data_IF_794125906764
#
_entry.id   IF_794125906764
#
_cell.length_a   1.000
_cell.length_b   1.000
_cell.length_c   1.000
_cell.angle_alpha   90.00
_cell.angle_beta   90.00
_cell.angle_gamma   90.00
#
_symmetry.space_group_name_H-M   'P 1'
#
loop_
_entity.id
_entity.type
_entity.pdbx_description
1 polymer ?
#
# COMPACT_ATOMS: atom_id res chain seq x y z
N UNK A 1 14.75 32.35 -14.74
CA UNK A 1 14.92 31.11 -14.50
C UNK A 1 15.54 30.71 -13.05
N UNK A 2 15.07 31.44 -12.13
CA UNK A 2 15.40 31.38 -10.95
C UNK A 2 14.94 31.01 -9.71
N UNK A 3 13.61 30.32 -9.63
CA UNK A 3 13.21 29.97 -8.87
C UNK A 3 12.86 28.39 -8.42
N UNK A 4 13.75 27.24 -9.50
CA UNK A 4 13.64 26.11 -9.34
C UNK A 4 14.30 25.33 -7.95
N UNK A 5 15.08 26.32 -7.18
CA UNK A 5 16.23 25.97 -6.15
C UNK A 5 15.61 25.57 -5.00
N UNK A 6 14.41 26.23 -4.85
CA UNK A 6 13.86 26.09 -3.20
C UNK A 6 12.70 25.02 -3.21
N UNK A 7 12.34 24.73 -4.42
CA UNK A 7 11.06 23.62 -4.07
C UNK A 7 11.94 22.43 -3.65
N UNK A 8 13.20 22.09 -3.65
CA UNK A 8 13.75 20.65 -3.89
C UNK A 8 13.83 20.79 -2.25
N UNK A 9 14.32 21.53 -1.21
CA UNK A 9 14.63 21.41 0.04
C UNK A 9 13.18 20.84 0.76
N UNK A 10 12.07 22.02 0.12
CA UNK A 10 10.73 21.88 1.03
C UNK A 10 10.32 20.23 0.83
N UNK A 11 10.10 19.90 -0.70
CA UNK A 11 10.19 18.41 -1.14
C UNK A 11 10.44 17.21 0.14
N UNK A 12 11.94 17.53 0.11
CA UNK A 12 12.65 16.68 1.12
C UNK A 12 11.95 16.58 2.53
N UNK A 13 11.97 17.90 2.87
CA UNK A 13 11.73 18.20 4.55
C UNK A 13 10.37 17.42 4.29
N UNK A 14 9.11 17.59 3.42
CA UNK A 14 7.79 16.95 2.98
C UNK A 14 7.80 15.38 3.71
N UNK A 15 9.02 14.70 2.52
CA UNK A 15 9.48 13.79 2.53
C UNK A 15 9.74 12.96 3.81
N UNK A 16 11.01 13.70 4.67
CA UNK A 16 11.19 13.10 5.70
C UNK A 16 10.88 13.40 6.44
N UNK A 17 9.45 14.53 7.18
CA UNK A 17 8.71 14.60 8.17
C UNK A 17 7.47 13.64 7.85
N UNK A 18 7.12 13.19 6.23
CA UNK A 18 6.27 12.48 6.20
C UNK A 18 6.77 10.54 6.08
N UNK A 19 8.00 10.64 6.22
CA UNK A 19 8.67 9.38 6.48
C UNK A 19 8.79 9.11 8.20
N UNK A 20 9.03 10.21 8.90
CA UNK A 20 8.93 10.06 10.36
C UNK A 20 7.77 9.65 11.01
N UNK A 21 6.48 10.77 10.22
CA UNK A 21 5.34 10.60 11.17
C UNK A 21 5.23 9.11 11.01
N UNK A 22 5.23 8.49 9.52
CA UNK A 22 4.62 6.83 9.07
C UNK A 22 5.57 6.05 9.78
N UNK A 23 6.89 6.29 10.39
CA UNK A 23 7.20 5.32 10.88
C UNK A 23 7.19 5.54 12.18
N UNK A 24 6.68 6.50 12.87
CA UNK A 24 5.96 7.07 14.82
C UNK A 24 4.75 6.48 14.77
N UNK A 25 3.79 6.73 13.10
CA UNK A 25 1.98 6.56 13.30
C UNK A 25 2.12 4.86 12.54
N UNK A 26 3.17 4.14 12.76
CA UNK A 26 3.02 3.04 12.42
C UNK A 26 2.09 2.21 13.71
N UNK A 27 0.77 2.22 13.75
CA UNK A 27 0.04 1.99 14.98
C UNK A 27 0.35 0.51 15.29
N UNK A 28 0.66 -0.03 16.43
CA UNK A 28 1.76 -0.61 16.86
C UNK A 28 1.62 -1.76 16.13
N UNK A 29 2.97 -2.42 15.56
CA UNK A 29 3.78 -3.17 15.13
C UNK A 29 3.98 -3.74 17.12
N UNK A 30 3.59 -3.96 17.68
CA UNK A 30 3.45 -4.41 18.92
C UNK A 30 3.74 -6.61 18.34
N UNK A 31 4.43 -6.73 18.38
CA UNK A 31 4.86 -8.02 17.76
C UNK A 31 3.72 -8.96 17.72
N UNK A 32 3.90 -8.44 16.47
CA UNK A 32 3.09 -9.19 15.31
C UNK A 32 4.05 -10.68 15.58
N UNK A 33 3.23 -11.25 16.49
CA UNK A 33 3.49 -13.24 16.23
C UNK A 33 3.27 -13.15 15.07
N UNK A 34 4.53 -13.40 14.62
CA UNK A 34 4.79 -13.46 12.62
C UNK A 34 3.32 -14.09 12.08
N UNK A 35 2.01 -13.78 11.47
CA UNK A 35 0.68 -14.86 10.93
C UNK A 35 1.26 -15.91 11.13
N UNK A 36 2.74 -16.24 10.43
CA UNK A 36 2.66 -17.52 9.72
C UNK A 36 2.82 -18.47 10.69
N UNK A 37 2.87 -18.31 12.62
CA UNK A 37 3.40 -19.28 13.25
C UNK A 37 1.84 -19.38 14.20
N UNK A 38 0.58 -19.01 13.77
CA UNK A 38 -0.40 -19.98 14.41
C UNK A 38 -0.30 -20.83 14.00
N UNK A 39 -0.11 -22.29 14.51
CA UNK A 39 -0.33 -23.75 13.29
C UNK A 39 -1.29 -22.95 12.57
N UNK A 40 -1.87 -23.02 11.35
CA UNK A 40 -2.49 -22.98 10.02
C UNK A 40 -2.87 -24.35 10.52
N UNK A 41 -3.96 -24.38 11.17
CA UNK A 41 -4.56 -26.10 11.05
C UNK A 41 -4.65 -26.71 10.40
N UNK A 42 -3.70 -27.89 10.63
CA UNK A 42 -3.60 -28.71 8.68
C UNK A 42 -5.03 -29.49 8.99
N UNK A 43 -5.97 -28.22 8.60
CA UNK A 43 -7.12 -29.20 8.16
C UNK A 43 -6.56 -29.86 6.17
N UNK A 44 -5.96 -31.23 6.69
CA UNK A 44 -5.92 -31.98 5.44
C UNK A 44 -7.23 -31.83 4.99
N UNK A 45 -7.84 -30.72 3.61
CA UNK A 45 -8.73 -31.04 2.57
C UNK A 45 -8.05 -31.58 1.51
N UNK A 46 -8.87 -32.29 0.67
CA UNK A 46 -8.20 -33.16 -0.07
C UNK A 46 -7.29 -31.99 -1.49
N UNK A 47 -6.08 -32.27 -1.31
CA UNK A 47 -5.28 -31.70 -2.29
C UNK A 47 -6.75 -31.41 -3.90
N UNK A 48 -7.23 -30.29 -3.71
CA UNK A 48 -8.42 -29.75 -4.99
C UNK A 48 -7.36 -29.31 -6.19
N UNK A 49 -8.30 -29.47 -7.33
CA UNK A 49 -8.02 -28.64 -8.36
C UNK A 49 -9.06 -27.80 -8.37
N UNK A 50 -8.97 -26.42 -8.49
CA UNK A 50 -9.90 -25.43 -8.49
C UNK A 50 -11.58 -25.43 -9.58
N UNK A 51 -12.00 -25.81 -9.26
CA UNK A 51 -13.76 -26.10 -9.56
C UNK A 51 -13.72 -25.37 -11.37
N UNK A 52 -13.06 -24.38 -11.36
CA UNK A 52 -13.27 -22.96 -12.50
C UNK A 52 -11.96 -23.00 -13.19
N UNK A 53 -12.28 -22.41 -14.02
CA UNK A 53 -11.17 -22.07 -15.09
C UNK A 53 -11.19 -20.83 -15.67
N UNK A 54 -10.18 -19.89 -16.25
CA UNK A 54 -10.64 -18.30 -16.97
C UNK A 54 -10.97 -18.84 -18.22
N UNK A 55 -10.73 -19.28 -19.03
CA UNK A 55 -12.02 -19.41 -20.29
C UNK A 55 -13.47 -19.11 -20.16
N UNK A 56 -13.52 -20.17 -18.85
CA UNK A 56 -15.39 -20.43 -18.20
C UNK A 56 -16.07 -18.67 -17.74
N UNK A 57 -14.68 -18.27 -17.01
CA UNK A 57 -15.01 -17.18 -16.20
C UNK A 57 -15.36 -16.09 -17.13
N UNK A 58 -14.28 -16.00 -18.04
CA UNK A 58 -14.32 -15.12 -19.48
C UNK A 58 -15.38 -15.36 -20.67
N UNK A 59 -15.90 -16.59 -20.63
CA UNK A 59 -17.08 -17.28 -21.29
C UNK A 59 -18.39 -16.11 -20.54
N UNK A 60 -18.86 -16.52 -19.37
CA UNK A 60 -19.66 -15.92 -19.04
C UNK A 60 -19.68 -14.47 -18.56
N UNK A 61 -18.43 -13.92 -18.67
CA UNK A 61 -18.35 -12.23 -18.42
C UNK A 61 -18.85 -12.05 -19.83
N UNK A 62 -18.66 -12.34 -21.00
CA UNK A 62 -19.08 -11.91 -22.27
C UNK A 62 -20.29 -12.21 -22.47
N UNK A 63 -20.68 -13.18 -21.94
CA UNK A 63 -22.25 -13.19 -21.70
C UNK A 63 -23.57 -12.36 -20.98
N UNK A 64 -22.81 -11.77 -19.82
CA UNK A 64 -23.55 -10.99 -18.55
C UNK A 64 -22.53 -10.52 -18.26
N UNK A 65 -22.52 -8.99 -17.46
CA UNK A 65 -21.88 -8.04 -16.82
C UNK A 65 -21.98 -8.45 -15.95
N UNK A 66 -23.36 -9.35 -15.27
CA UNK A 66 -23.37 -9.59 -13.92
C UNK A 66 -23.07 -11.25 -13.93
N UNK A 67 -21.74 -12.19 -13.94
CA UNK A 67 -21.28 -13.87 -14.14
C UNK A 67 -21.03 -14.61 -13.07
N UNK A 68 -21.89 -15.52 -12.63
CA UNK A 68 -21.50 -16.41 -11.91
C UNK A 68 -21.10 -17.89 -12.13
N UNK A 69 -19.95 -18.36 -11.66
CA UNK A 69 -19.56 -19.22 -11.88
C UNK A 69 -20.59 -20.71 -11.02
N UNK A 70 -20.49 -21.87 -11.21
CA UNK A 70 -20.84 -22.86 -10.39
C UNK A 70 -20.22 -22.93 -9.00
N UNK A 71 -20.81 -23.55 -7.94
CA UNK A 71 -20.14 -23.55 -6.54
C UNK A 71 -20.32 -21.76 -6.00
N UNK A 72 -20.74 -21.15 -6.36
CA UNK A 72 -20.54 -19.71 -5.74
C UNK A 72 -21.58 -19.64 -4.50
N UNK A 73 -21.04 -19.41 -3.20
CA UNK A 73 -22.02 -19.22 -2.43
C UNK A 73 -22.35 -18.23 -2.25
N UNK A 74 -22.21 -17.08 -2.88
CA UNK A 74 -23.07 -15.31 -2.72
C UNK A 74 -24.36 -15.65 -2.89
N UNK A 75 -25.29 -15.20 -1.72
CA UNK A 75 -26.37 -14.54 -1.71
C UNK A 75 -26.41 -12.86 -2.88
N UNK A 76 -27.25 -12.58 -3.90
CA UNK A 76 -26.94 -11.19 -4.78
C UNK A 76 -28.44 -11.55 -4.93
N UNK A 77 -28.72 -9.78 -5.09
CA UNK A 77 -29.68 -9.33 -5.94
C UNK A 77 -29.14 -8.82 -6.92
N UNK A 78 -29.37 -9.66 -8.35
CA UNK A 78 -28.63 -9.33 -9.36
C UNK A 78 -29.48 -8.47 -10.17
N UNK A 79 -30.96 -8.24 -9.83
CA UNK A 79 -31.36 -6.66 -10.22
C UNK A 79 -30.93 -5.29 -10.13
N UNK A 80 -30.63 -5.18 -8.87
CA UNK A 80 -29.84 -4.47 -8.15
C UNK A 80 -28.57 -4.08 -8.71
N UNK A 81 -28.08 -5.19 -8.67
CA UNK A 81 -26.34 -4.86 -9.03
C UNK A 81 -26.62 -5.02 -10.51
N UNK A 82 -26.93 -5.55 -11.45
CA UNK A 82 -27.02 -5.13 -12.70
C UNK A 82 -27.47 -3.86 -12.76
N UNK A 83 -28.64 -3.20 -12.66
CA UNK A 83 -29.10 -1.51 -11.92
C UNK A 83 -27.88 -0.56 -11.97
N UNK A 84 -27.57 -1.12 -11.19
CA UNK A 84 -26.12 -0.48 -10.61
C UNK A 84 -24.36 -0.28 -11.73
N UNK A 85 -24.58 -1.20 -12.08
CA UNK A 85 -23.70 -1.69 -13.33
C UNK A 85 -23.77 -0.93 -14.60
N UNK A 86 -24.99 -0.15 -14.98
CA UNK A 86 -25.82 -0.04 -16.12
C UNK A 86 -24.63 1.74 -16.13
N UNK A 87 -24.09 2.28 -17.18
CA UNK A 87 -23.36 3.29 -17.68
C UNK A 87 -21.81 3.01 -17.38
N UNK A 88 -21.56 1.85 -16.56
CA UNK A 88 -20.25 2.38 -15.64
C UNK A 88 -19.29 1.46 -16.59
N UNK A 89 -19.46 0.53 -17.32
CA UNK A 89 -18.83 0.19 -18.01
C UNK A 89 -17.93 -1.23 -17.49
N UNK A 90 -18.50 -1.28 -16.32
CA UNK A 90 -18.04 -2.25 -14.75
C UNK A 90 -19.03 -3.82 -15.42
N UNK A 91 -17.84 -4.82 -14.72
CA UNK A 91 -18.56 -6.32 -14.70
C UNK A 91 -18.38 -6.86 -12.83
N UNK A 92 -18.92 -7.79 -12.71
CA UNK A 92 -19.16 -8.58 -11.48
C UNK A 92 -18.66 -10.15 -11.81
N UNK A 93 -17.55 -10.63 -11.65
CA UNK A 93 -17.23 -12.18 -11.06
C UNK A 93 -17.40 -12.70 -10.08
N UNK A 94 -18.92 -13.48 -10.01
CA UNK A 94 -19.09 -14.46 -8.84
C UNK A 94 -18.42 -15.84 -8.51
N UNK A 95 -17.71 -16.05 -7.46
CA UNK A 95 -16.62 -17.06 -7.82
C UNK A 95 -17.22 -17.79 -6.74
N UNK A 96 -16.90 -19.50 -6.61
CA UNK A 96 -16.57 -20.31 -5.63
C UNK A 96 -15.78 -20.15 -4.51
N UNK A 97 -15.77 -20.16 -3.22
CA UNK A 97 -14.64 -20.35 -2.47
C UNK A 97 -13.35 -20.78 -3.06
N UNK A 98 -12.19 -19.82 -2.48
CA UNK A 98 -10.66 -20.61 -3.58
C UNK A 98 -10.37 -21.96 -2.98
N UNK A 99 -10.65 -22.21 -2.03
CA UNK A 99 -9.85 -23.52 -0.99
C UNK A 99 -8.77 -23.02 -0.01
N UNK A 100 -8.39 -23.28 0.70
CA UNK A 100 -6.97 -23.61 1.65
C UNK A 100 -6.33 -23.64 0.53
N UNK A 101 -5.96 -24.85 -0.03
CA UNK A 101 -4.53 -25.30 -0.64
C UNK A 101 -4.59 -24.58 -1.88
N UNK A 102 -5.75 -24.30 -2.62
CA UNK A 102 -5.65 -23.71 -4.44
C UNK A 102 -5.49 -22.42 -3.76
N UNK A 103 -5.20 -21.30 -2.96
CA UNK A 103 -5.19 -19.74 -2.87
C UNK A 103 -4.57 -19.19 -3.79
N UNK A 104 -3.30 -19.63 -3.83
CA UNK A 104 -2.11 -19.20 -4.95
C UNK A 104 -3.09 -19.36 -6.39
N UNK A 105 -3.05 -20.23 -6.75
CA UNK A 105 -3.79 -20.74 -8.13
C UNK A 105 -4.84 -19.87 -8.49
N UNK A 106 -6.12 -20.03 -7.32
CA UNK A 106 -7.36 -19.02 -7.52
C UNK A 106 -6.84 -17.68 -8.04
N UNK A 107 -5.57 -17.00 -6.88
CA UNK A 107 -5.44 -15.29 -7.03
C UNK A 107 -4.52 -15.71 -8.38
N UNK A 108 -3.83 -16.61 -9.25
CA UNK A 108 -3.20 -16.44 -10.27
C UNK A 108 -4.46 -16.47 -11.53
N UNK A 109 -5.33 -17.21 -11.48
CA UNK A 109 -6.36 -16.89 -12.69
C UNK A 109 -6.90 -15.85 -12.81
N UNK A 110 -7.46 -15.41 -11.66
CA UNK A 110 -7.94 -13.80 -10.93
C UNK A 110 -7.00 -12.74 -11.54
N UNK A 111 -6.75 -12.94 -11.35
CA UNK A 111 -5.00 -12.01 -12.29
C UNK A 111 -4.97 -12.16 -13.62
N UNK A 112 -5.46 -13.05 -14.56
CA UNK A 112 -5.62 -13.19 -15.33
C UNK A 112 -6.78 -13.17 -16.38
N UNK A 113 -7.97 -13.53 -15.84
CA UNK A 113 -8.95 -12.88 -16.08
C UNK A 113 -9.21 -10.83 -15.82
N UNK A 114 -8.60 -10.39 -15.04
CA UNK A 114 -8.67 -8.97 -14.69
C UNK A 114 -7.49 -8.85 -15.87
N UNK A 115 -6.58 -9.13 -15.99
CA UNK A 115 -5.80 -8.86 -17.39
C UNK A 115 -6.74 -8.39 -18.61
N UNK A 116 -6.99 -9.77 -18.57
CA UNK A 116 -8.20 -9.98 -19.79
C UNK A 116 -9.30 -9.19 -20.13
N UNK A 117 -10.02 -8.84 -19.44
CA UNK A 117 -11.21 -7.65 -18.95
C UNK A 117 -10.91 -6.30 -18.61
N UNK A 118 -10.27 -5.93 -18.30
CA UNK A 118 -9.42 -4.79 -17.60
C UNK A 118 -9.33 -4.51 -16.63
N UNK A 119 -8.30 -3.99 -15.97
CA UNK A 119 -7.55 -4.57 -14.35
C UNK A 119 -8.64 -3.47 -13.48
N UNK A 120 -9.49 -2.21 -14.32
CA UNK A 120 -9.96 -1.40 -13.57
C UNK A 120 -11.39 -1.51 -13.99
N UNK A 121 -11.81 -2.42 -14.56
CA UNK A 121 -13.68 -3.01 -15.16
C UNK A 121 -14.17 -4.29 -14.08
N UNK A 122 -13.38 -4.72 -13.79
CA UNK A 122 -13.64 -5.30 -13.04
C UNK A 122 -13.81 -6.01 -11.50
N UNK A 123 -14.55 -6.19 -11.09
CA UNK A 123 -15.63 -6.37 -9.28
C UNK A 123 -15.28 -8.00 -9.41
N UNK A 124 -14.54 -8.53 -8.53
CA UNK A 124 -14.85 -9.71 -8.32
C UNK A 124 -14.97 -10.51 -6.70
N UNK A 125 -15.79 -11.39 -6.41
CA UNK A 125 -16.35 -11.74 -5.49
C UNK A 125 -15.66 -13.51 -5.03
N UNK A 126 -14.73 -13.12 -4.31
CA UNK A 126 -14.55 -15.03 -4.12
C UNK A 126 -14.71 -15.59 -3.31
N UNK A 127 -15.60 -16.57 -3.28
CA UNK A 127 -16.47 -16.91 -1.94
C UNK A 127 -17.24 -16.07 -1.79
N UNK A 128 -17.37 -15.02 -0.04
CA UNK A 128 -17.44 -14.39 0.00
C UNK A 128 -17.09 -12.61 0.27
N UNK A 129 -15.77 -12.84 -0.06
CA UNK A 129 -14.69 -11.68 -0.51
C UNK A 129 -14.74 -11.29 -1.41
N UNK A 130 -15.25 -9.23 -1.52
CA UNK A 130 -15.38 -8.74 -2.45
C UNK A 130 -14.01 -8.06 -2.64
N UNK A 131 -13.16 -8.16 -3.88
CA UNK A 131 -12.35 -7.32 -4.34
C UNK A 131 -12.44 -6.06 -5.70
N UNK A 132 -12.79 -5.45 -5.58
CA UNK A 132 -12.71 -4.12 -6.88
C UNK A 132 -11.09 -3.45 -6.89
N UNK A 133 -11.23 -3.26 -8.38
CA UNK A 133 -9.91 -2.72 -8.69
C UNK A 133 -9.06 -1.48 -7.80
N UNK A 134 -10.15 -0.81 -6.63
CA UNK A 134 -9.09 0.27 -5.74
C UNK A 134 -8.86 -0.52 -4.30
N UNK A 135 -9.23 -2.24 -4.40
CA UNK A 135 -8.97 -2.56 -2.82
C UNK A 135 -10.04 -3.47 -2.77
N UNK A 136 -10.21 -4.43 -1.73
CA UNK A 136 -11.01 -5.29 -0.68
C UNK A 136 -12.40 -4.12 -0.34
N UNK A 137 -13.52 -4.62 -0.50
CA UNK A 137 -14.80 -4.35 0.42
C UNK A 137 -14.97 -5.15 1.62
N UNK A 138 -14.55 -4.52 2.98
CA UNK A 138 -14.77 -5.86 3.98
C UNK A 138 -15.70 -5.00 4.87
N UNK A 139 -16.21 -5.95 6.18
CA UNK A 139 -16.72 -5.43 6.94
C UNK A 139 -16.06 -4.24 7.91
N UNK A 140 -16.93 -3.31 7.97
CA UNK A 140 -16.76 -2.38 9.43
C UNK A 140 -17.33 -2.77 10.57
N UNK A 141 -17.69 -3.28 11.22
CA UNK A 141 -18.41 -3.95 12.04
C UNK A 141 -18.04 -5.71 12.09
N UNK A 142 -18.52 -6.30 13.09
CA UNK A 142 -18.61 -7.33 13.79
C UNK A 142 -20.46 -7.72 12.83
N UNK A 143 -21.20 -6.90 13.58
CA UNK A 143 -22.62 -7.21 13.19
C UNK A 143 -22.88 -7.00 11.69
N UNK A 144 -21.67 -6.57 10.70
CA UNK A 144 -21.75 -6.93 9.55
C UNK A 144 -20.78 -7.77 8.83
N UNK A 145 -20.50 -8.23 9.63
CA UNK A 145 -19.13 -9.40 9.43
C UNK A 145 -20.19 -10.20 9.72
N UNK A 146 -20.76 -10.35 10.95
CA UNK A 146 -21.88 -11.46 10.83
C UNK A 146 -23.10 -11.75 9.65
N UNK A 147 -23.61 -10.78 8.88
CA UNK A 147 -24.43 -10.80 8.54
C UNK A 147 -23.92 -11.53 7.17
N UNK A 148 -22.58 -11.00 6.52
CA UNK A 148 -22.34 -11.25 5.41
C UNK A 148 -21.90 -13.24 5.36
N UNK A 149 -21.06 -13.58 6.51
CA UNK A 149 -20.55 -14.71 6.89
C UNK A 149 -21.94 -15.81 7.43
N UNK A 150 -22.98 -15.18 7.43
CA UNK A 150 -24.14 -16.30 8.31
C UNK A 150 -25.09 -16.15 7.21
N UNK A 151 -25.29 -14.95 6.06
CA UNK A 151 -25.93 -15.35 4.95
C UNK A 151 -25.72 -15.57 3.76
N UNK A 152 -24.33 -14.98 3.64
CA UNK A 152 -23.86 -15.09 2.40
C UNK A 152 -24.15 -13.92 1.33
N UNK A 153 -24.82 -12.92 2.18
CA UNK A 153 -25.60 -12.13 1.12
C UNK A 153 -24.11 -10.85 0.99
N UNK A 154 -24.01 -10.50 -0.36
CA UNK A 154 -22.87 -9.58 -1.02
C UNK A 154 -23.85 -8.57 -2.23
N UNK A 155 -24.97 -8.96 -1.70
CA UNK A 155 -25.47 -7.35 -2.30
C UNK A 155 -25.00 -5.63 -2.04
N UNK A 156 -25.23 -5.51 -0.80
CA UNK A 156 -24.91 -4.29 -0.45
C UNK A 156 -23.10 -4.03 -0.53
N UNK A 157 -22.18 -4.89 -0.72
CA UNK A 157 -21.06 -4.89 -0.58
C UNK A 157 -20.52 -4.97 -2.02
N UNK A 158 -21.25 -5.69 -3.23
CA UNK A 158 -20.77 -5.04 -4.79
C UNK A 158 -21.06 -4.03 -4.96
N UNK A 159 -22.30 -3.50 -4.16
CA UNK A 159 -22.97 -2.05 -4.57
C UNK A 159 -21.84 -0.97 -4.28
N UNK A 160 -21.37 -1.33 -3.32
CA UNK A 160 -20.40 -0.41 -2.81
C UNK A 160 -18.96 -0.56 -3.34
N UNK A 161 -18.99 -1.47 -4.06
CA UNK A 161 -17.24 -2.03 -5.04
C UNK A 161 -17.88 -1.11 -6.29
N UNK A 162 -18.79 -1.23 -6.56
CA UNK A 162 -19.26 -0.91 -7.67
C UNK A 162 -19.43 0.83 -7.92
N UNK A 163 -19.70 1.62 -6.76
CA UNK A 163 -20.53 2.80 -6.34
C UNK A 163 -18.58 3.94 -5.85
N UNK A 164 -17.94 3.12 -4.97
CA UNK A 164 -16.89 3.37 -4.78
C UNK A 164 -17.60 4.78 -3.68
N UNK A 165 -18.14 4.15 -3.12
CA UNK A 165 -18.68 4.36 -1.93
C UNK A 165 -18.72 4.37 -0.32
N UNK A 166 -18.60 4.31 0.73
CA UNK A 166 -19.11 3.86 1.63
C UNK A 166 -20.78 3.68 1.97
N UNK A 167 -21.12 2.17 2.05
CA UNK A 167 -22.43 2.13 2.14
C UNK A 167 -22.80 2.16 3.99
N UNK A 168 -24.44 2.30 4.09
CA UNK A 168 -24.60 2.23 5.30
C UNK A 168 -25.57 0.64 5.10
N UNK A 169 -25.15 0.00 6.39
CA UNK A 169 -25.78 -1.23 6.64
C UNK A 169 -27.77 -1.02 6.35
N UNK A 170 -28.07 -2.10 5.56
CA UNK A 170 -29.22 -2.38 5.83
C UNK A 170 -29.98 -2.82 7.42
N UNK A 171 -30.74 -2.39 8.08
CA UNK A 171 -30.81 -2.45 9.42
C UNK A 171 -30.81 -4.10 9.45
N UNK A 172 -29.91 -4.74 10.66
CA UNK A 172 -29.64 -6.30 10.67
C UNK A 172 -31.53 -6.71 11.07
N UNK A 173 -32.13 -8.00 11.06
CA UNK A 173 -33.05 -8.36 11.21
C UNK A 173 -33.03 -8.68 12.85
N UNK A 174 -34.06 -8.08 13.51
CA UNK A 174 -34.34 -8.56 14.64
C UNK A 174 -33.57 -9.89 14.89
N UNK A 175 -33.10 -10.36 16.45
CA UNK A 175 -33.12 -11.37 16.75
C UNK A 175 -34.08 -12.62 17.11
N UNK A 176 -35.05 -13.09 17.08
CA UNK A 176 -36.22 -13.83 17.41
C UNK A 176 -35.61 -15.19 18.37
N UNK A 177 -36.99 -15.47 19.32
CA UNK A 177 -35.66 -16.58 20.03
C UNK A 177 -36.27 -17.66 19.27
N UNK A 178 -35.36 -19.14 19.58
CA UNK A 178 -35.18 -20.03 18.75
C UNK A 178 -36.64 -20.85 18.99
N UNK A 179 -36.62 -21.29 18.30
CA UNK A 179 -38.41 -22.81 18.30
C UNK A 179 -37.83 -23.70 19.11
N UNK A 180 -38.74 -23.82 20.28
CA UNK A 180 -38.44 -24.85 21.24
C UNK A 180 -38.05 -26.01 20.81
N UNK A 181 -39.20 -26.49 19.63
CA UNK A 181 -39.14 -28.18 18.63
C UNK A 181 -37.75 -28.38 18.27
N UNK A 182 -36.73 -27.12 17.64
CA UNK A 182 -35.50 -27.28 17.19
C UNK A 182 -34.50 -27.43 18.40
N UNK A 183 -34.86 -26.38 19.22
CA UNK A 183 -33.86 -26.68 20.54
C UNK A 183 -34.15 -28.22 21.10
N UNK A 184 -34.84 -28.53 21.49
CA UNK A 184 -34.98 -29.64 22.00
C UNK A 184 -34.22 -30.83 21.00
N UNK A 185 -34.66 -30.46 19.86
CA UNK A 185 -34.20 -31.88 18.84
C UNK A 185 -32.36 -31.55 18.93
N UNK A 186 -32.15 -30.23 18.24
CA UNK A 186 -30.57 -30.24 18.58
C UNK A 186 -29.20 -30.45 20.25
N UNK A 187 -30.56 -30.32 20.92
CA UNK A 187 -30.25 -30.94 22.33
C UNK A 187 -30.01 -32.11 22.18
N UNK A 188 -30.74 -33.21 21.61
CA UNK A 188 -30.91 -34.67 21.88
C UNK A 188 -29.34 -35.21 21.17
N UNK A 189 -29.23 -34.44 19.90
CA UNK A 189 -28.21 -34.61 19.02
C UNK A 189 -26.85 -34.18 19.69
N UNK A 190 -26.71 -33.04 20.31
CA UNK A 190 -25.68 -32.44 20.98
C UNK A 190 -25.29 -33.59 22.03
N UNK A 191 -26.47 -34.11 22.91
CA UNK A 191 -26.33 -34.78 24.28
C UNK A 191 -25.81 -36.14 23.80
N UNK A 192 -26.56 -36.96 22.92
CA UNK A 192 -26.15 -38.58 22.44
C UNK A 192 -24.27 -38.21 21.85
N UNK A 193 -24.01 -37.38 20.59
CA UNK A 193 -23.26 -36.96 19.83
C UNK A 193 -22.11 -36.05 19.64
N UNK A 194 -22.77 -35.32 20.84
CA UNK A 194 -21.30 -33.50 20.98
C UNK A 194 -21.62 -32.68 19.67
N UNK A 195 -22.23 -33.12 18.02
CA UNK A 195 -22.22 -32.94 17.52
C UNK A 195 -23.91 -32.68 16.66
N UNK A 196 -24.68 -32.03 16.18
CA UNK A 196 -25.73 -31.50 15.03
C UNK A 196 -25.53 -31.33 13.99
N UNK A 197 -25.46 -31.70 12.73
CA UNK A 197 -25.12 -31.33 11.38
C UNK A 197 -26.87 -31.30 10.84
N UNK A 198 -27.20 -29.91 10.40
CA UNK A 198 -28.60 -30.19 9.75
C UNK A 198 -28.60 -31.00 8.28
N UNK A 199 -29.96 -30.80 8.05
CA UNK A 199 -29.86 -31.42 6.71
C UNK A 199 -29.39 -30.62 5.48
N UNK A 200 -28.87 -31.72 4.64
CA UNK A 200 -28.02 -30.61 3.59
C UNK A 200 -26.31 -30.53 3.57
N UNK A 201 -26.01 -30.52 5.04
CA UNK A 201 -24.60 -30.45 5.19
C UNK A 201 -24.12 -31.89 5.23
N UNK A 202 -23.11 -31.89 5.16
CA UNK A 202 -21.77 -32.99 5.12
C UNK A 202 -22.26 -33.82 6.70
N UNK A 203 -22.34 -34.80 6.78
CA UNK A 203 -22.59 -34.97 8.36
C UNK A 203 -21.08 -35.21 9.21
N UNK A 204 -20.90 -35.18 9.84
CA UNK A 204 -19.69 -34.87 10.82
C UNK A 204 -19.96 -36.47 11.88
N UNK A 205 -19.14 -37.30 11.83
CA UNK A 205 -19.22 -38.45 12.20
C UNK A 205 -18.00 -39.01 13.59
N UNK A 206 -16.66 -38.07 13.20
CA UNK A 206 -15.71 -38.14 14.18
C UNK A 206 -15.25 -36.88 15.15
N UNK A 207 -15.95 -37.62 16.36
CA UNK A 207 -15.88 -36.64 17.04
C UNK A 207 -14.72 -36.61 18.78
N UNK A 208 -13.75 -38.05 18.21
CA UNK A 208 -13.31 -38.46 19.38
C UNK A 208 -11.83 -38.02 19.48
N UNK A 209 -11.66 -36.88 18.71
CA UNK A 209 -10.38 -35.55 18.94
C UNK A 209 -11.17 -34.57 19.63
N UNK A 210 -11.91 -34.66 20.29
CA UNK A 210 -12.64 -33.06 20.70
C UNK A 210 -12.41 -33.03 22.31
N UNK A 211 -12.30 -34.21 22.96
CA UNK A 211 -12.45 -34.46 24.63
C UNK A 211 -11.18 -33.71 25.10
N UNK A 212 -10.10 -33.21 24.22
CA UNK A 212 -9.29 -32.63 24.83
C UNK A 212 -8.58 -31.32 24.26
N UNK A 213 -10.20 -30.43 24.01
CA UNK A 213 -9.92 -29.03 23.16
C UNK A 213 -9.88 -28.30 24.13
N UNK A 214 -11.44 -27.95 25.36
CA UNK A 214 -11.06 -26.99 26.26
C UNK A 214 -10.82 -27.72 27.33
N UNK A 215 -9.92 -27.55 28.60
CA UNK A 215 -9.86 -28.12 29.82
C UNK A 215 -11.02 -27.91 30.94
N UNK A 216 -11.62 -29.26 31.03
CA UNK A 216 -12.87 -28.77 32.00
C UNK A 216 -14.57 -28.70 31.21
N UNK A 217 -14.70 -28.39 30.16
CA UNK A 217 -15.53 -28.36 29.61
C UNK A 217 -15.67 -29.29 28.00
N UNK A 218 -16.72 -29.89 27.89
CA UNK A 218 -17.14 -30.98 26.40
C UNK A 218 -17.50 -29.91 26.11
N UNK A 219 -16.94 -29.88 24.24
CA UNK A 219 -17.23 -29.16 22.89
C UNK A 219 -18.29 -29.89 22.42
N UNK A 220 -19.31 -28.78 22.08
CA UNK A 220 -20.40 -29.06 21.28
C UNK A 220 -20.80 -28.31 19.94
N UNK A 221 -21.14 -29.06 18.75
CA UNK A 221 -20.97 -27.90 18.00
C UNK A 221 -22.57 -28.26 17.15
N UNK A 222 -23.15 -27.23 17.19
CA UNK A 222 -24.17 -27.68 15.78
C UNK A 222 -23.28 -26.33 14.18
N UNK A 223 -23.99 -27.51 13.38
CA UNK A 223 -23.92 -27.29 12.38
C UNK A 223 -24.81 -26.61 11.20
N UNK A 224 -25.55 -25.95 10.79
CA UNK A 224 -26.53 -24.89 10.24
C UNK A 224 -25.93 -24.60 8.85
N UNK A 225 -27.24 -24.36 8.14
CA UNK A 225 -27.19 -23.73 6.66
C UNK A 225 -27.04 -22.34 6.83
N UNK A 226 -26.67 -21.46 5.75
CA UNK A 226 -26.89 -20.21 6.03
C UNK A 226 -28.09 -19.58 6.32
N UNK A 227 -28.05 -18.50 7.35
CA UNK A 227 -29.79 -18.17 6.79
C UNK A 227 -30.11 -17.53 5.98
N UNK A 228 -31.27 -17.80 5.28
CA UNK A 228 -31.91 -17.01 4.60
C UNK A 228 -32.06 -15.44 4.73
N UNK A 229 -31.05 -14.49 3.84
CA UNK A 229 -31.66 -13.17 3.77
C UNK A 229 -33.07 -12.55 4.14
N UNK A 230 -32.91 -11.55 5.29
CA UNK A 230 -34.11 -11.29 5.57
C UNK A 230 -34.95 -11.86 6.82
N UNK A 231 -34.50 -13.01 7.05
CA UNK A 231 -35.36 -13.71 7.99
C UNK A 231 -34.98 -13.31 9.18
N UNK A 232 -36.01 -13.14 10.35
CA UNK A 232 -35.20 -13.25 11.71
C UNK A 232 -33.99 -14.07 11.83
N UNK A 233 -32.88 -13.83 12.73
CA UNK A 233 -32.07 -14.99 12.70
C UNK A 233 -32.80 -15.15 14.39
N UNK A 234 -32.67 -16.57 14.58
CA UNK A 234 -33.20 -17.37 16.08
C UNK A 234 -32.44 -17.37 16.45
N UNK A 235 -31.89 -16.99 17.90
CA UNK A 235 -31.44 -17.00 19.33
C UNK A 235 -30.57 -18.43 19.67
N UNK A 236 -30.44 -19.55 19.18
CA UNK A 236 -30.12 -20.73 19.18
C UNK A 236 -29.55 -21.32 20.40
N UNK A 237 -27.72 -20.80 20.70
CA UNK A 237 -26.86 -20.14 21.00
C UNK A 237 -26.95 -19.90 22.50
N UNK A 238 -27.95 -19.22 22.75
CA UNK A 238 -28.23 -18.99 24.37
C UNK A 238 -29.44 -20.14 24.72
N UNK A 239 -30.13 -20.16 23.91
CA UNK A 239 -31.30 -21.94 24.62
C UNK A 239 -30.50 -23.31 24.39
N UNK A 240 -29.16 -23.34 23.97
CA UNK A 240 -28.38 -24.57 24.26
C UNK A 240 -27.68 -24.02 25.10
N UNK A 241 -27.07 -23.51 25.43
CA UNK A 241 -26.09 -22.56 26.32
C UNK A 241 -26.50 -22.78 27.92
N UNK A 242 -28.52 -22.86 28.12
CA UNK A 242 -29.31 -23.13 29.16
C UNK A 242 -28.87 -24.48 29.45
N UNK A 243 -29.12 -25.34 28.21
CA UNK A 243 -29.38 -26.78 28.68
C UNK A 243 -27.91 -27.51 28.95
N UNK A 244 -26.68 -26.61 28.32
CA UNK A 244 -25.06 -27.32 28.85
C UNK A 244 -24.42 -25.96 29.52
N UNK A 245 -24.70 -25.66 30.91
CA UNK A 245 -24.06 -24.75 31.33
C UNK A 245 -22.49 -24.48 31.65
N UNK A 246 -22.54 -26.08 31.65
CA UNK A 246 -20.44 -26.14 31.80
C UNK A 246 -19.70 -26.28 30.31
N UNK A 247 -20.55 -26.45 29.20
CA UNK A 247 -20.36 -26.60 28.31
C UNK A 247 -19.65 -25.61 27.28
N UNK A 248 -18.87 -25.88 26.25
CA UNK A 248 -18.85 -25.34 25.23
C UNK A 248 -19.53 -25.07 24.23
N UNK A 249 -20.89 -24.63 23.98
CA UNK A 249 -21.77 -24.72 22.88
C UNK A 249 -21.28 -24.04 21.33
N UNK A 250 -21.05 -24.63 20.69
CA UNK A 250 -20.69 -23.67 19.53
C UNK A 250 -21.75 -23.98 18.22
N UNK A 251 -22.51 -22.33 17.68
CA UNK A 251 -23.24 -22.91 16.85
C UNK A 251 -22.69 -22.58 15.52
N UNK A 252 -22.72 -23.13 14.53
CA UNK A 252 -22.28 -22.56 13.09
C UNK A 252 -23.27 -22.24 12.10
N UNK A 253 -23.36 -21.29 11.41
CA UNK A 253 -24.41 -20.72 10.86
C UNK A 253 -23.70 -20.14 9.46
N UNK A 254 -23.66 -20.55 8.32
CA UNK A 254 -22.69 -20.75 7.18
C UNK A 254 -21.52 -20.58 7.35
N UNK A 255 -20.70 -19.16 7.48
CA UNK A 255 -19.36 -19.51 8.04
C UNK A 255 -19.04 -18.69 9.51
N UNK A 256 -20.29 -18.08 10.03
CA UNK A 256 -20.07 -17.38 10.94
C UNK A 256 -20.18 -18.56 12.62
N UNK A 257 -19.90 -17.91 13.61
CA UNK A 257 -19.69 -18.57 14.97
C UNK A 257 -20.45 -18.10 15.82
N UNK A 258 -21.51 -18.81 16.65
CA UNK A 258 -21.95 -18.32 17.99
C UNK A 258 -21.88 -19.15 18.90
N UNK A 259 -21.19 -18.96 19.95
CA UNK A 259 -20.84 -20.04 21.32
C UNK A 259 -21.42 -19.82 22.17
N UNK A 260 -22.14 -20.30 23.18
CA UNK A 260 -21.91 -20.19 24.76
C UNK A 260 -20.84 -20.49 25.42
N UNK A 261 -20.63 -20.23 26.25
CA UNK A 261 -19.07 -20.69 26.92
C UNK A 261 -19.03 -20.38 28.77
N UNK A 262 -18.75 -21.07 29.34
CA UNK A 262 -18.46 -20.86 31.18
C UNK A 262 -18.06 -19.21 31.31
N UNK A 263 -17.28 -18.89 30.51
CA UNK A 263 -16.90 -17.37 30.43
C UNK A 263 -17.29 -16.82 29.09
N UNK A 264 -18.33 -15.71 29.41
CA UNK A 264 -19.20 -15.11 28.14
C UNK A 264 -17.99 -13.74 27.45
N UNK A 265 -16.86 -13.45 29.07
CA UNK A 265 -15.87 -12.61 28.58
C UNK A 265 -14.90 -12.76 27.47
N UNK A 266 -14.44 -13.66 27.74
CA UNK A 266 -13.78 -14.65 27.23
C UNK A 266 -13.75 -14.99 25.97
N UNK A 267 -14.79 -15.61 25.69
CA UNK A 267 -15.88 -15.94 24.45
C UNK A 267 -16.31 -15.21 23.60
N UNK A 268 -17.03 -13.58 23.83
CA UNK A 268 -16.57 -12.69 23.34
C UNK A 268 -15.27 -12.11 22.34
N UNK A 269 -14.23 -12.00 23.10
CA UNK A 269 -12.91 -11.56 22.93
C UNK A 269 -12.37 -12.70 21.51
N UNK A 270 -12.93 -13.77 21.62
CA UNK A 270 -12.32 -14.96 20.94
C UNK A 270 -13.11 -14.82 19.19
N UNK A 271 -13.90 -13.96 19.82
CA UNK A 271 -15.10 -14.13 18.14
C UNK A 271 -14.41 -12.53 17.81
N UNK A 272 -14.38 -11.83 18.27
CA UNK A 272 -13.60 -10.23 18.58
C UNK A 272 -12.46 -10.60 17.60
N UNK A 273 -11.49 -11.08 18.75
CA UNK A 273 -10.13 -10.99 17.72
C UNK A 273 -10.16 -12.23 16.56
N UNK A 274 -10.57 -13.11 16.41
CA UNK A 274 -10.77 -14.04 15.39
C UNK A 274 -11.06 -13.76 14.01
N UNK A 275 -12.10 -13.21 14.21
CA UNK A 275 -12.65 -12.71 13.06
C UNK A 275 -12.45 -11.13 12.40
N UNK A 276 -11.17 -10.49 13.56
CA UNK A 276 -10.91 -9.43 13.35
C UNK A 276 -9.73 -9.35 12.34
N UNK A 277 -8.85 -10.84 12.79
CA UNK A 277 -7.52 -11.25 12.26
C UNK A 277 -8.11 -11.87 10.93
N UNK A 278 -9.07 -12.53 10.58
CA UNK A 278 -8.97 -13.83 9.73
C UNK A 278 -10.44 -13.61 8.87
N UNK A 279 -11.30 -12.52 8.94
CA UNK A 279 -12.51 -11.93 7.81
C UNK A 279 -12.15 -12.71 6.74
N UNK A 280 -11.09 -11.80 6.22
CA UNK A 280 -10.74 -11.78 4.62
C UNK A 280 -10.09 -13.24 3.98
N UNK A 281 -9.89 -13.85 4.98
CA UNK A 281 -9.31 -15.16 5.03
C UNK A 281 -10.42 -16.24 4.92
N UNK A 282 -11.35 -15.83 5.78
CA UNK A 282 -12.67 -16.90 6.33
C UNK A 282 -13.72 -16.94 4.83
N UNK A 283 -13.73 -15.43 4.69
CA UNK A 283 -14.57 -14.97 3.37
C UNK A 283 -14.10 -15.42 1.98
N UNK A 284 -12.51 -15.78 1.62
CA UNK A 284 -11.84 -15.93 0.68
C UNK A 284 -12.25 -17.62 0.56
N UNK A 285 -11.94 -18.32 1.39
CA UNK A 285 -11.11 -19.58 1.48
C UNK A 285 -12.56 -20.22 1.87
N UNK A 286 -13.41 -20.33 2.56
CA UNK A 286 -14.70 -21.09 2.85
C UNK A 286 -14.05 -21.95 3.60
N UNK A 287 -13.68 -22.41 4.64
CA UNK A 287 -13.61 -23.56 5.22
C UNK A 287 -14.54 -24.29 6.26
N UNK A 288 -14.36 -25.66 6.14
CA UNK A 288 -15.73 -26.68 6.38
C UNK A 288 -16.19 -25.96 7.50
N UNK A 289 -17.58 -25.86 7.56
CA UNK A 289 -18.07 -25.50 9.18
C UNK A 289 -17.64 -25.48 10.52
N UNK A 290 -17.42 -26.92 10.29
CA UNK A 290 -17.08 -28.11 11.66
C UNK A 290 -15.42 -27.55 11.88
N UNK A 291 -14.85 -27.12 11.11
CA UNK A 291 -13.55 -26.76 11.34
C UNK A 291 -13.18 -25.45 11.75
N UNK A 292 -14.22 -24.72 11.43
CA UNK A 292 -14.46 -23.56 11.70
C UNK A 292 -14.62 -23.51 13.32
N UNK A 293 -15.89 -24.01 13.19
CA UNK A 293 -16.22 -24.53 15.47
C UNK A 293 -14.89 -24.40 16.07
N UNK A 294 -14.42 -25.93 15.76
CA UNK A 294 -13.21 -26.05 15.88
C UNK A 294 -11.91 -25.20 16.45
N UNK A 295 -11.88 -24.79 15.57
CA UNK A 295 -10.64 -23.30 15.16
C UNK A 295 -11.17 -22.61 16.47
N UNK A 296 -11.87 -22.11 16.49
CA UNK A 296 -12.40 -21.29 17.89
C UNK A 296 -12.69 -21.68 19.04
N UNK A 297 -12.52 -22.82 19.20
CA UNK A 297 -13.17 -23.78 20.15
C UNK A 297 -10.86 -23.96 20.53
N UNK A 298 -10.46 -23.99 20.13
CA UNK A 298 -9.20 -23.89 20.17
C UNK A 298 -8.00 -22.54 20.59
N UNK A 299 -8.93 -21.77 19.84
CA UNK A 299 -8.73 -20.20 20.23
C UNK A 299 -8.91 -19.78 21.63
N UNK A 300 -10.22 -20.09 21.91
CA UNK A 300 -11.02 -20.26 23.03
C UNK A 300 -10.02 -20.78 24.22
N UNK A 301 -9.82 -21.81 23.96
CA UNK A 301 -8.73 -22.57 24.68
C UNK A 301 -7.49 -22.20 25.44
N UNK A 302 -6.82 -21.27 24.14
CA UNK A 302 -6.24 -20.93 23.89
C UNK A 302 -5.83 -19.38 25.42
N UNK A 303 -7.03 -18.87 24.94
CA UNK A 303 -7.23 -17.53 25.61
C UNK A 303 -7.40 -17.48 27.42
N UNK A 304 -8.18 -19.02 27.51
CA UNK A 304 -8.68 -19.53 28.72
C UNK A 304 -7.01 -19.69 29.18
N UNK A 305 -6.35 -20.76 28.74
CA UNK A 305 -4.59 -21.01 29.64
C UNK A 305 -4.18 -19.71 29.97
N UNK A 306 -4.23 -18.58 28.98
CA UNK A 306 -3.81 -17.22 29.10
C UNK A 306 -4.87 -16.22 29.98
N UNK A 307 -5.74 -16.84 30.59
CA UNK A 307 -6.52 -15.42 30.73
C UNK A 307 -6.35 -14.23 31.94
N UNK A 308 -5.47 -14.92 32.38
CA UNK A 308 -4.64 -13.47 33.40
C UNK A 308 -4.14 -12.26 32.71
N UNK A 309 -3.53 -12.67 31.54
CA UNK A 309 -2.56 -11.63 30.62
C UNK A 309 -3.57 -11.36 29.92
N UNK A 310 -4.89 -11.96 28.85
CA UNK A 310 -6.03 -11.20 28.29
C UNK A 310 -6.77 -10.65 28.95
N UNK A 311 -7.46 -10.73 30.20
CA UNK A 311 -8.15 -9.60 31.21
C UNK A 311 -7.00 -8.50 31.30
N UNK A 312 -5.77 -8.49 31.85
CA UNK A 312 -5.24 -7.64 32.04
C UNK A 312 -5.23 -6.41 31.59
N UNK A 313 -5.86 -5.16 32.20
CA UNK A 313 -5.87 -3.84 31.44
C UNK A 313 -4.48 -3.46 31.04
N UNK A 314 -4.89 -3.72 29.25
CA UNK A 314 -3.76 -2.92 28.21
C UNK A 314 -3.61 -1.86 28.83
N UNK A 315 -2.28 -1.69 29.92
CA UNK A 315 -1.55 -0.32 29.73
C UNK A 315 -1.55 -0.08 28.62
N UNK A 316 -2.11 0.72 28.05
CA UNK A 316 -1.41 1.81 26.78
C UNK A 316 -0.01 1.59 26.91
N UNK A 317 0.68 1.16 25.93
CA UNK A 317 2.17 0.95 25.92
C UNK A 317 2.60 2.30 26.12
N UNK A 318 3.60 2.85 27.33
CA UNK A 318 3.66 4.27 27.29
C UNK A 318 4.38 4.72 26.38
N UNK A 319 4.18 5.30 25.28
CA UNK A 319 4.94 5.52 23.73
C UNK A 319 6.23 6.68 24.64
N UNK A 320 6.31 6.69 25.43
CA UNK A 320 7.22 7.82 26.32
C UNK A 320 8.64 7.06 26.14
N UNK A 321 8.87 5.89 26.61
CA UNK A 321 10.44 5.32 26.75
C UNK A 321 10.35 4.76 25.11
N UNK A 322 9.89 4.41 24.18
CA UNK A 322 10.11 4.54 23.09
C UNK A 322 10.50 5.61 22.27
N UNK A 323 9.86 6.71 22.07
CA UNK A 323 9.99 8.09 21.53
C UNK A 323 11.53 8.89 22.50
N UNK A 324 11.03 8.62 23.72
CA UNK A 324 13.00 9.48 24.04
C UNK A 324 13.92 7.86 24.05
N UNK A 325 13.91 6.83 23.65
CA UNK A 325 15.03 6.15 22.50
C UNK A 325 15.28 6.65 21.79
N UNK A 326 14.04 7.04 20.34
CA UNK A 326 14.37 7.48 19.17
C UNK A 326 14.64 8.91 18.62
N UNK A 327 14.49 9.59 19.80
CA UNK A 327 14.59 11.15 20.00
C UNK A 327 15.94 11.34 19.53
N UNK A 328 17.49 10.92 19.78
CA UNK A 328 18.40 11.24 20.11
C UNK A 328 18.84 11.08 18.45
N UNK A 329 18.34 9.56 18.31
CA UNK A 329 18.51 9.46 16.37
C UNK A 329 17.96 10.61 16.03
N UNK A 330 17.18 11.03 16.22
CA UNK A 330 15.99 12.20 15.13
C UNK A 330 16.70 13.24 15.02
N UNK A 331 17.00 13.84 15.80
CA UNK A 331 17.93 15.05 16.25
C UNK A 331 19.23 14.75 15.64
N UNK A 332 19.80 13.38 15.93
CA UNK A 332 21.37 13.13 15.01
C UNK A 332 21.11 13.02 13.51
N UNK A 333 20.10 12.96 13.03
CA UNK A 333 19.62 12.88 11.95
C UNK A 333 19.72 14.19 11.17
N UNK A 334 18.91 15.26 11.74
CA UNK A 334 18.50 15.98 11.40
C UNK A 334 19.68 17.00 11.73
N UNK A 335 20.68 16.95 12.68
CA UNK A 335 22.21 18.10 12.59
C UNK A 335 22.52 17.29 10.86
N UNK A 336 22.62 15.87 10.89
CA UNK A 336 23.85 15.36 9.85
C UNK A 336 22.69 16.03 8.73
N UNK A 337 21.79 16.16 8.35
CA UNK A 337 21.06 17.10 7.16
C UNK A 337 21.25 17.96 6.96
N UNK A 338 20.97 18.85 8.17
CA UNK A 338 21.09 20.71 8.33
C UNK A 338 23.27 21.07 8.16
N UNK A 339 23.75 20.43 8.92
CA UNK A 339 25.05 20.31 8.63
C UNK A 339 25.88 19.91 7.13
N UNK A 340 25.63 18.80 7.10
CA UNK A 340 25.84 18.41 5.73
C UNK A 340 25.44 19.37 4.85
N UNK A 341 24.24 19.95 4.39
CA UNK A 341 24.04 20.51 3.40
C UNK A 341 24.34 21.82 3.48
N UNK A 342 25.29 22.76 4.65
CA UNK A 342 25.35 24.11 4.68
C UNK A 342 27.26 23.78 4.14
N UNK A 343 27.86 22.19 4.29
CA UNK A 343 29.00 22.31 4.29
C UNK A 343 29.33 22.05 2.98
N UNK A 344 28.05 21.27 2.43
CA UNK A 344 27.81 21.46 0.69
C UNK A 344 27.88 22.05 -0.07
N UNK A 345 26.83 23.14 0.35
CA UNK A 345 26.98 24.42 -0.03
C UNK A 345 28.37 25.15 0.36
N UNK A 346 28.95 25.29 0.95
CA UNK A 346 30.45 25.66 1.43
C UNK A 346 31.34 25.14 0.75
N UNK A 347 31.50 23.91 0.23
CA UNK A 347 32.30 23.52 -0.38
C UNK A 347 31.99 23.46 -1.84
N UNK A 348 31.19 23.51 -2.28
CA UNK A 348 30.76 24.09 -3.64
C UNK A 348 30.83 25.94 -4.01
N UNK A 349 30.67 26.40 -3.08
CA UNK A 349 30.93 27.98 -3.19
C UNK A 349 32.32 27.68 -3.36
N UNK A 350 33.43 27.40 -2.77
CA UNK A 350 34.69 27.23 -2.32
C UNK A 350 35.25 26.36 -3.79
N UNK A 351 35.02 25.68 -4.25
CA UNK A 351 35.41 25.44 -5.29
C UNK A 351 35.22 26.16 -6.71
N UNK A 352 33.63 26.79 -6.60
CA UNK A 352 33.54 27.63 -7.27
C UNK A 352 34.44 28.90 -7.71
N UNK A 353 34.75 29.44 -6.74
CA UNK A 353 35.80 30.63 -6.50
C UNK A 353 37.39 30.09 -7.13
N UNK A 354 37.76 28.77 -6.66
CA UNK A 354 38.83 28.13 -7.57
C UNK A 354 38.68 28.08 -8.77
N UNK A 355 37.98 27.71 -9.33
CA UNK A 355 37.71 27.18 -10.73
C UNK A 355 37.41 28.72 -11.75
N UNK A 356 36.77 29.56 -10.84
CA UNK A 356 36.72 30.76 -11.58
C UNK A 356 38.24 31.74 -11.37
N UNK A 357 39.11 31.51 -10.35
CA UNK A 357 40.62 32.21 -10.22
C UNK A 357 41.26 31.45 -11.39
N UNK A 358 41.37 30.23 -11.46
CA UNK A 358 42.07 29.56 -12.55
C UNK A 358 42.03 29.46 -13.69
N UNK A 359 40.69 29.89 -13.78
CA UNK A 359 39.85 30.32 -15.62
C UNK A 359 40.53 32.04 -16.15
N UNK A 360 40.10 32.90 -15.01
CA UNK A 360 40.81 33.93 -14.69
C UNK A 360 42.46 33.87 -15.15
N UNK A 361 42.68 33.25 -14.54
CA UNK A 361 44.63 33.29 -14.85
C UNK A 361 44.70 32.61 -16.48
N UNK A 362 44.39 31.58 -16.85
CA UNK A 362 44.18 31.12 -17.98
C UNK A 362 44.41 32.27 -19.16
N UNK A 363 42.78 32.81 -18.67
CA UNK A 363 42.43 33.55 -19.72
C UNK A 363 43.72 35.32 -19.51
N UNK A 364 43.92 35.48 -18.74
CA UNK A 364 45.06 36.41 -18.58
C UNK A 364 46.51 36.02 -19.46
N UNK A 365 47.12 34.78 -19.72
CA UNK A 365 47.83 34.14 -19.73
C UNK A 365 48.07 34.43 -21.66
N UNK A 366 46.58 33.86 -21.82
CA UNK A 366 46.44 33.94 -23.64
C UNK A 366 46.38 35.34 -24.24
N UNK A 367 45.89 36.18 -23.25
CA UNK A 367 46.32 37.74 -23.76
C UNK A 367 47.47 37.91 -23.74
N UNK A 368 47.85 37.84 -22.79
CA UNK A 368 49.56 38.33 -22.81
C UNK A 368 50.27 37.90 -23.76
N UNK A 369 49.95 36.55 -24.12
CA UNK A 369 50.50 36.07 -25.69
C UNK A 369 50.03 36.58 -26.98
N UNK A 370 49.00 36.97 -27.12
CA UNK A 370 48.29 38.31 -28.12
C UNK A 370 48.58 39.21 -27.94
N UNK A 371 49.24 39.70 -26.76
CA UNK A 371 49.70 40.78 -27.08
C UNK A 371 51.06 40.83 -27.84
N UNK A 372 51.52 40.08 -27.69
CA UNK A 372 53.25 40.20 -28.49
C UNK A 372 52.92 39.84 -29.26
N UNK A 373 52.00 39.12 -30.44
CA UNK A 373 51.89 39.40 -31.22
C UNK A 373 50.99 40.55 -32.47
N UNK A 374 50.26 41.36 -31.09
CA UNK A 374 49.94 42.74 -32.32
C UNK A 374 51.10 43.80 -31.78
N UNK A 375 52.21 43.68 -30.30
CA UNK A 375 53.52 44.66 -30.64
C UNK A 375 54.09 44.17 -32.05
N UNK A 376 54.31 42.84 -32.49
CA UNK A 376 54.69 42.53 -33.91
C UNK A 376 54.41 43.50 -34.69
N UNK A 377 52.99 42.85 -35.28
CA UNK A 377 52.08 43.91 -36.31
C UNK A 377 52.47 45.25 -36.16
N UNK A 378 52.26 46.14 -34.87
CA UNK A 378 52.52 47.45 -34.96
C UNK A 378 53.56 47.60 -35.45
N UNK A 379 54.57 47.16 -35.03
CA UNK A 379 56.21 47.26 -35.43
C UNK A 379 56.30 47.40 -36.81
N UNK A 380 55.62 46.20 -37.57
CA UNK A 380 55.91 45.71 -38.69
C UNK A 380 55.35 46.36 -39.94
N UNK A 381 53.94 47.45 -39.49
CA UNK A 381 53.15 48.23 -40.16
C UNK A 381 53.58 49.83 -39.62
N UNK A 382 54.18 49.94 -38.77
CA UNK A 382 54.67 51.42 -38.40
C UNK A 382 55.50 52.15 -39.30
N UNK A 383 56.32 51.28 -40.12
CA UNK A 383 57.33 51.45 -41.18
C UNK A 383 56.62 52.19 -42.52
N UNK A 384 55.93 51.41 -42.51
CA UNK A 384 55.19 51.30 -44.02
C UNK A 384 53.54 52.78 -43.68
N UNK A 385 53.38 53.04 -43.16
CA UNK A 385 51.65 53.62 -42.22
C UNK A 385 52.17 54.82 -41.75
N UNK A 386 52.85 55.50 -43.18
CA UNK A 386 53.62 57.32 -42.52
C UNK A 386 52.80 58.26 -42.12
N UNK A 387 51.46 57.95 -43.51
CA UNK A 387 50.63 58.93 -43.26
C UNK A 387 49.07 58.26 -44.25
N UNK A 388 48.14 59.52 -43.68
CA UNK A 388 46.43 58.75 -44.06
C UNK A 388 45.94 57.72 -43.35
N UNK A 389 44.69 57.10 -43.67
CA UNK A 389 44.50 56.18 -43.00
C UNK A 389 44.79 55.16 -42.07
N UNK A 390 45.70 54.21 -42.93
CA UNK A 390 46.51 53.45 -42.54
C UNK A 390 47.47 53.96 -40.97
N UNK A 391 47.85 54.91 -40.87
CA UNK A 391 48.47 55.43 -40.08
C UNK A 391 47.64 55.85 -39.18
N UNK A 392 46.26 56.24 -38.64
CA UNK A 392 45.62 56.42 -37.86
C UNK A 392 44.72 55.26 -37.60
N UNK A 393 44.92 54.18 -38.33
CA UNK A 393 44.57 52.73 -37.55
C UNK A 393 45.61 51.95 -36.95
N UNK A 394 47.07 52.59 -37.25
CA UNK A 394 48.22 52.04 -36.53
C UNK A 394 48.20 52.87 -34.98
N UNK A 395 47.71 53.86 -35.04
CA UNK A 395 47.77 54.82 -33.87
C UNK A 395 47.09 53.79 -32.69
N UNK A 396 45.36 54.00 -33.32
CA UNK A 396 44.80 52.92 -32.90
C UNK A 396 44.36 52.24 -32.04
N UNK A 397 45.76 51.37 -33.06
CA UNK A 397 46.10 49.78 -32.33
C UNK A 397 47.08 50.18 -31.50
N UNK A 398 47.79 51.18 -31.29
CA UNK A 398 48.80 51.12 -30.34
C UNK A 398 48.20 51.75 -29.24
N UNK A 399 47.57 52.44 -29.30
CA UNK A 399 46.51 53.36 -27.83
C UNK A 399 45.93 51.89 -27.50
N UNK A 400 45.15 50.71 -27.90
CA UNK A 400 44.53 49.98 -27.67
C UNK A 400 45.50 48.96 -27.23
N UNK A 401 46.51 48.52 -27.78
CA UNK A 401 47.29 47.88 -26.99
C UNK A 401 47.99 47.91 -25.70
N UNK A 402 48.63 49.48 -25.69
CA UNK A 402 48.55 49.93 -24.27
C UNK A 402 47.50 50.24 -23.14
N UNK A 403 46.86 50.39 -23.40
CA UNK A 403 45.66 50.29 -22.54
C UNK A 403 45.70 48.39 -22.13
N UNK A 404 45.43 47.74 -22.98
CA UNK A 404 45.88 46.67 -23.07
C UNK A 404 46.47 45.39 -22.04
N UNK A 405 47.45 46.21 -22.32
CA UNK A 405 48.70 46.27 -21.17
C UNK A 405 48.74 46.69 -20.07
N UNK A 406 48.43 47.78 -19.78
CA UNK A 406 48.40 48.30 -18.89
C UNK A 406 47.18 47.35 -17.49
N UNK A 407 46.18 46.89 -18.17
CA UNK A 407 45.11 46.25 -17.59
C UNK A 407 45.20 44.78 -17.30
N UNK A 408 46.67 44.48 -18.09
CA UNK A 408 46.90 43.22 -17.69
C UNK A 408 48.28 42.87 -16.23
N UNK A 409 48.38 44.45 -16.57
CA UNK A 409 49.85 44.40 -15.93
C UNK A 409 49.74 44.80 -14.60
N UNK A 410 48.38 46.02 -14.32
CA UNK A 410 47.91 45.86 -13.17
C UNK A 410 46.89 45.16 -12.06
N UNK A 411 46.54 44.13 -13.00
CA UNK A 411 45.74 43.09 -12.48
C UNK A 411 44.21 43.61 -13.14
N UNK A 412 44.14 44.83 -13.47
CA UNK A 412 42.51 44.95 -14.20
C UNK A 412 41.77 44.09 -14.70
N UNK A 413 40.20 44.59 -15.42
CA UNK A 413 39.46 44.17 -15.69
C UNK A 413 39.93 42.92 -17.11
N UNK A 414 40.06 41.47 -16.78
CA UNK A 414 39.61 40.73 -18.02
C UNK A 414 39.27 41.26 -19.13
N UNK A 415 37.95 40.97 -19.13
CA UNK A 415 36.85 41.42 -20.06
C UNK A 415 37.24 42.22 -21.11
N UNK A 416 37.93 44.08 -20.05
CA UNK A 416 37.60 45.30 -20.30
C UNK A 416 39.59 45.02 -21.49
N UNK A 417 40.43 44.28 -20.80
CA UNK A 417 41.40 43.67 -21.59
C UNK A 417 41.27 43.23 -22.92
N UNK A 418 40.86 42.03 -22.97
CA UNK A 418 40.21 40.96 -24.32
C UNK A 418 39.68 41.99 -24.98
N UNK A 419 38.41 43.06 -24.88
CA UNK A 419 37.90 43.60 -25.84
C UNK A 419 38.85 45.28 -26.24
N UNK A 420 40.05 45.43 -25.53
CA UNK A 420 41.16 46.42 -25.96
C UNK A 420 41.83 45.52 -26.59
N UNK A 421 42.37 44.25 -26.61
CA UNK A 421 42.76 43.41 -27.34
C UNK A 421 42.58 42.92 -29.03
N UNK A 422 41.52 42.56 -29.23
CA UNK A 422 40.63 42.60 -30.23
C UNK A 422 40.20 43.84 -30.98
N UNK A 423 40.13 44.79 -30.37
CA UNK A 423 39.92 45.98 -31.02
C UNK A 423 41.30 46.59 -31.55
N UNK A 424 42.61 46.06 -30.78
CA UNK A 424 43.95 46.40 -31.89
C UNK A 424 44.40 45.53 -32.81
N UNK A 425 43.79 44.28 -32.64
CA UNK A 425 43.93 43.42 -33.60
C UNK A 425 42.98 43.65 -35.11
N UNK A 426 42.02 44.22 -34.76
CA UNK A 426 41.12 44.35 -36.08
C UNK A 426 41.47 45.67 -36.18
N UNK A 427 42.07 46.85 -35.78
CA UNK A 427 42.69 47.96 -36.58
C UNK A 427 43.93 47.58 -37.15
N UNK A 428 44.94 46.68 -36.48
CA UNK A 428 45.84 45.90 -37.31
C UNK A 428 45.77 45.47 -38.99
N UNK A 429 44.60 44.45 -38.58
CA UNK A 429 43.94 43.71 -39.62
C UNK A 429 43.53 44.87 -40.89
N UNK A 430 42.68 45.51 -40.36
CA UNK A 430 42.15 47.05 -41.32
C UNK A 430 43.53 47.79 -41.70
N UNK A 431 44.44 48.14 -41.00
CA UNK A 431 45.55 48.95 -41.43
C UNK A 431 46.09 47.94 -42.65
N UNK A 432 46.69 47.00 -42.82
CA UNK A 432 46.98 45.81 -43.56
C UNK A 432 46.61 45.86 -44.45
N UNK A 433 45.29 45.78 -44.64
CA UNK A 433 44.42 45.67 -45.71
C UNK A 433 44.01 47.05 -46.81
N UNK A 434 44.29 48.02 -45.30
CA UNK A 434 44.31 49.55 -46.49
C UNK A 434 45.95 50.13 -46.95
N UNK A 435 47.15 49.40 -46.75
CA UNK A 435 48.26 49.36 -47.52
C UNK A 435 48.35 48.48 -48.30
N UNK A 436 47.46 47.93 -49.09
CA UNK A 436 47.59 46.75 -49.73
C UNK A 436 48.62 45.39 -49.23
N UNK A 437 49.07 45.44 -48.44
CA UNK A 437 49.82 44.69 -48.05
C UNK A 437 48.94 43.10 -48.05
N UNK A 438 48.63 42.52 -48.78
CA UNK A 438 48.23 40.94 -48.85
C UNK A 438 49.34 40.26 -48.28
N UNK A 439 48.90 39.39 -47.16
CA UNK A 439 48.84 38.67 -46.30
C UNK A 439 50.65 37.81 -46.63
#
# INVERSE_FOLDING_TARGET
MRKRRGLGVAVLLLWVGWLAVSFVYRPGEDRTVEPDQVPAVEVEEPNGSLSWTVAEAEAALARSPVARLPGSPAVVDEARVRAALAGTGRKVLLLPYSGVDTRNQHDARVREVRAAVGRNTLVVASGLNVSAPVGSVVPSSMDEARQVLATGDLTTFLLTAIKERSHDLESLPPTAPADPAEVDAVTRDLAANRVHTAPGIEPVTDTDRWDDIVPGAVVRIAVLPPAAPETPRTDLTAALGERFPGDLVVVVRGLWVEFSAPDPELSRITLSGYYGAHFGQLAKWGPRQVNLGLALAREYATLLANRAAVLAPRRAADPVPFVLTGLPWVFAGTVAVVGGSVLAVRRRAARRRRGAEEARRVERERLSAALAGIAAGITDLDGLARDGRAGRLVDHASERYGVARELLARDGDVPTARAAVDEARTALESAAQALEVAR
#
